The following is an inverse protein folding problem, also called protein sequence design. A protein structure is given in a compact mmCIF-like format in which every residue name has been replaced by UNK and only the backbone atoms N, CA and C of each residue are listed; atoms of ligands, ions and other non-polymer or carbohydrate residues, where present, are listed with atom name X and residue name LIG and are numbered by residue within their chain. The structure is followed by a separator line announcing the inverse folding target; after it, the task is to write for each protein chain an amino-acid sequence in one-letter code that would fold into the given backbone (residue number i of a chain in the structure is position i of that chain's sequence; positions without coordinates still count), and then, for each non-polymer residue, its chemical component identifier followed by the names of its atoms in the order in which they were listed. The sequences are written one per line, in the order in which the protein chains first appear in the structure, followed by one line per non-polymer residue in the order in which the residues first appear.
data_IF_435032079717
#
_entry.id   IF_435032079717
#
_cell.length_a   1.000
_cell.length_b   1.000
_cell.length_c   1.000
_cell.angle_alpha   90.00
_cell.angle_beta   90.00
_cell.angle_gamma   90.00
#
_symmetry.space_group_name_H-M   'P 1'
#
loop_
_entity.id
_entity.type
_entity.pdbx_description
1 polymer ?
#
# COMPACT_ATOMS: atom_id res chain seq x y z
N UNK A 1 23.22 4.67 -23.50
CA UNK A 1 22.41 3.41 -22.98
C UNK A 1 22.73 2.73 -21.62
N UNK A 2 24.33 2.78 -21.75
CA UNK A 2 24.82 1.52 -20.42
C UNK A 2 24.88 2.35 -19.03
N UNK A 3 24.60 3.55 -19.43
CA UNK A 3 24.28 4.36 -17.94
C UNK A 3 22.96 4.36 -17.71
N UNK A 4 22.09 4.34 -18.36
CA UNK A 4 20.67 4.32 -18.57
C UNK A 4 19.80 2.69 -17.77
N UNK A 5 20.73 1.84 -18.36
CA UNK A 5 20.48 0.26 -17.48
C UNK A 5 20.44 0.21 -15.54
N UNK A 6 21.96 1.06 -15.39
CA UNK A 6 22.16 0.94 -14.25
C UNK A 6 21.78 1.78 -13.92
N UNK A 7 21.06 3.26 -13.78
CA UNK A 7 19.96 4.15 -13.38
C UNK A 7 18.60 3.53 -13.24
N UNK A 8 18.03 2.36 -14.16
CA UNK A 8 17.28 2.13 -13.97
C UNK A 8 16.88 0.89 -12.81
N UNK A 9 18.17 0.71 -12.85
CA UNK A 9 18.57 -0.76 -11.39
C UNK A 9 18.24 -0.40 -10.35
N UNK A 10 19.48 1.21 -10.75
CA UNK A 10 19.04 1.74 -9.00
C UNK A 10 17.44 2.69 -8.35
N UNK A 11 16.76 3.27 -9.89
CA UNK A 11 15.35 3.38 -9.78
C UNK A 11 14.46 2.11 -9.08
N UNK A 12 14.70 0.84 -9.43
CA UNK A 12 14.00 -0.57 -9.42
C UNK A 12 14.33 -0.41 -7.34
N UNK A 13 16.02 -0.84 -7.30
CA UNK A 13 16.16 -0.83 -5.80
C UNK A 13 15.43 -0.09 -5.06
N UNK A 14 15.83 1.25 -5.07
CA UNK A 14 14.95 2.65 -4.87
C UNK A 14 13.60 2.60 -4.13
N UNK A 15 12.83 1.73 -5.21
CA UNK A 15 11.08 1.54 -5.16
C UNK A 15 10.95 0.30 -4.16
N UNK A 16 11.73 -0.77 -4.34
CA UNK A 16 11.99 -2.16 -2.79
C UNK A 16 12.16 -1.24 -1.91
N UNK A 17 12.91 -0.28 -1.33
CA UNK A 17 13.24 0.54 -0.59
C UNK A 17 12.09 1.17 0.11
N UNK A 18 11.52 2.13 -0.47
CA UNK A 18 10.38 2.97 -0.20
C UNK A 18 9.15 2.39 -0.21
N UNK A 19 8.85 1.00 -0.73
CA UNK A 19 7.80 0.32 -0.81
C UNK A 19 8.07 -0.33 1.06
N UNK A 20 9.33 -1.03 1.16
CA UNK A 20 9.68 -1.27 2.93
C UNK A 20 8.80 -0.33 3.16
N UNK A 21 9.16 0.90 3.71
CA UNK A 21 9.22 1.71 3.96
C UNK A 21 7.79 2.15 4.38
N UNK A 22 7.14 2.48 3.11
CA UNK A 22 5.32 2.47 3.14
C UNK A 22 4.67 1.55 4.03
N UNK A 23 5.01 0.26 3.71
CA UNK A 23 4.24 -0.67 3.82
C UNK A 23 4.72 -0.99 6.08
N UNK A 24 5.66 -0.52 6.08
CA UNK A 24 6.04 0.06 7.83
C UNK A 24 5.09 1.17 8.07
N UNK A 25 5.39 2.13 7.72
CA UNK A 25 4.41 3.15 8.00
C UNK A 25 3.26 3.08 7.94
N UNK A 26 3.19 2.74 7.01
CA UNK A 26 1.16 2.59 7.17
C UNK A 26 0.79 1.19 7.95
N UNK A 27 1.30 0.09 8.15
CA UNK A 27 1.34 -0.66 9.07
C UNK A 27 1.07 -0.37 10.86
N UNK A 28 2.03 0.81 10.62
CA UNK A 28 2.49 1.60 12.25
C UNK A 28 0.99 2.61 11.99
N UNK A 29 0.86 3.28 11.64
CA UNK A 29 -0.45 4.22 11.29
C UNK A 29 -1.56 3.08 11.74
N UNK A 30 -2.08 2.36 11.10
CA UNK A 30 -3.42 1.30 11.04
C UNK A 30 -3.04 0.93 12.38
N UNK A 31 -2.25 0.60 13.47
CA UNK A 31 -2.28 -0.08 14.14
C UNK A 31 -2.20 0.89 14.89
N UNK A 32 -2.06 1.91 15.21
CA UNK A 32 -2.25 3.32 16.19
C UNK A 32 -3.60 3.65 15.70
N UNK A 33 -4.65 3.73 14.92
CA UNK A 33 -5.69 3.90 14.74
C UNK A 33 -7.08 2.80 14.94
N UNK A 34 -6.27 1.76 14.87
CA UNK A 34 -7.12 0.91 15.40
C UNK A 34 -6.89 0.55 16.99
N UNK A 35 -5.50 1.10 18.04
CA UNK A 35 -5.85 0.80 19.37
C UNK A 35 -6.68 2.40 19.99
N UNK A 36 -6.50 2.93 18.98
CA UNK A 36 -7.36 4.78 19.39
C UNK A 36 -8.73 4.55 19.22
N UNK A 37 -9.19 3.90 18.09
CA UNK A 37 -10.57 3.48 17.74
C UNK A 37 -11.13 2.67 18.74
N UNK A 38 -10.62 1.78 19.40
CA UNK A 38 -10.77 0.38 20.94
C UNK A 38 -10.86 1.39 22.09
N UNK A 39 -9.92 2.39 22.24
CA UNK A 39 -10.33 3.15 23.01
C UNK A 39 -11.51 3.93 23.35
N UNK A 40 -11.98 4.43 21.75
CA UNK A 40 -12.82 5.58 21.99
C UNK A 40 -14.07 4.54 22.22
N UNK A 41 -14.05 3.16 21.89
CA UNK A 41 -15.11 2.49 21.47
C UNK A 41 -15.76 1.94 22.93
N UNK A 42 -14.51 1.53 23.72
CA UNK A 42 -14.62 1.38 25.49
C UNK A 42 -15.32 2.40 26.18
N UNK A 43 -14.46 3.47 25.90
CA UNK A 43 -15.02 5.25 26.65
C UNK A 43 -17.05 5.23 26.63
N UNK A 44 -16.98 4.81 24.79
CA UNK A 44 -18.42 5.22 24.81
C UNK A 44 -19.16 4.10 25.37
N UNK A 45 -18.89 2.62 25.28
CA UNK A 45 -19.37 1.73 25.87
C UNK A 45 -19.59 2.19 27.66
N UNK A 46 -18.80 2.27 28.06
CA UNK A 46 -18.75 3.15 29.51
C UNK A 46 -19.70 3.89 29.73
N UNK A 47 -19.87 5.23 28.72
CA UNK A 47 -20.99 5.87 28.67
C UNK A 47 -22.06 5.76 29.09
N UNK A 48 -22.63 4.35 27.73
CA UNK A 48 -23.93 3.73 27.46
C UNK A 48 -24.30 2.93 28.87
N UNK A 49 -23.01 2.44 29.79
CA UNK A 49 -23.58 2.01 30.89
C UNK A 49 -23.79 3.11 31.76
N UNK A 50 -23.71 4.05 31.99
CA UNK A 50 -24.07 4.88 33.02
C UNK A 50 -24.81 5.91 32.20
N UNK A 51 -25.45 5.27 31.31
CA UNK A 51 -27.22 6.28 30.88
C UNK A 51 -27.99 5.44 31.20
N UNK A 52 -27.28 4.00 31.16
CA UNK A 52 -28.70 2.82 31.22
C UNK A 52 -28.92 3.06 32.81
N UNK A 53 -27.93 3.24 33.54
CA UNK A 53 -27.99 3.01 35.28
C UNK A 53 -28.74 4.40 35.49
N UNK A 54 -28.65 5.75 34.67
CA UNK A 54 -29.59 6.88 34.77
C UNK A 54 -30.62 6.86 34.58
N UNK A 55 -30.85 6.10 33.33
CA UNK A 55 -32.54 5.85 33.17
C UNK A 55 -32.77 4.93 34.06
N UNK A 56 -32.52 3.72 34.62
CA UNK A 56 -33.46 2.74 35.54
C UNK A 56 -33.55 3.79 36.76
N UNK A 57 -32.97 4.28 37.12
CA UNK A 57 -32.98 5.89 38.47
C UNK A 57 -33.82 6.62 38.29
N UNK A 58 -34.05 7.14 36.85
CA UNK A 58 -35.29 8.10 36.70
C UNK A 58 -36.46 7.55 36.31
N UNK A 59 -36.43 6.40 35.99
CA UNK A 59 -37.81 5.50 35.66
C UNK A 59 -38.41 5.00 37.46
N UNK A 60 -37.41 4.63 37.98
CA UNK A 60 -38.07 4.66 39.73
C UNK A 60 -38.22 5.81 39.99
N UNK A 61 -37.98 6.83 39.95
CA UNK A 61 -38.37 8.56 40.41
C UNK A 61 -39.66 8.82 39.50
N UNK A 62 -39.94 8.31 38.38
CA UNK A 62 -41.04 8.44 37.82
C UNK A 62 -41.92 7.93 38.49
N UNK A 63 -42.12 6.53 38.39
CA UNK A 63 -42.94 5.30 39.64
C UNK A 63 -43.59 5.99 41.04
N UNK A 64 -42.26 6.69 41.65
CA UNK A 64 -42.41 6.89 43.02
C UNK A 64 -42.99 8.33 43.09
N UNK A 65 -43.33 9.52 41.97
CA UNK A 65 -44.01 10.37 41.76
C UNK A 65 -45.23 10.75 41.40
N UNK A 66 -45.34 9.43 39.79
CA UNK A 66 -46.87 8.85 40.22
C UNK A 66 -47.74 8.10 41.01
N UNK A 67 -47.04 7.91 41.76
CA UNK A 67 -47.65 6.83 42.74
C UNK A 67 -48.12 7.89 43.94
N UNK A 68 -47.39 9.30 43.94
CA UNK A 68 -47.79 10.53 44.63
C UNK A 68 -48.59 11.26 43.84
N UNK A 69 -48.87 11.44 42.90
CA UNK A 69 -49.80 12.22 41.96
C UNK A 69 -51.11 12.97 42.62
N UNK A 70 -51.41 12.39 43.41
CA UNK A 70 -52.90 13.23 43.79
C UNK A 70 -51.96 14.00 45.04
N UNK A 71 -51.19 14.68 44.61
CA UNK A 71 -50.60 16.22 45.29
C UNK A 71 -50.09 16.31 44.28
N UNK A 72 -49.96 18.54 44.32
CA UNK A 72 -49.47 18.91 43.62
C UNK A 72 -47.90 18.97 43.59
N UNK A 73 -47.33 18.26 44.59
CA UNK A 73 -45.72 17.84 43.97
C UNK A 73 -45.78 16.64 43.22
N UNK A 74 -46.41 15.68 43.43
CA UNK A 74 -45.98 14.37 43.07
C UNK A 74 -46.59 15.17 41.21
N UNK A 75 -47.27 16.02 40.78
CA UNK A 75 -47.86 16.29 39.64
C UNK A 75 -46.57 17.32 38.91
N UNK A 76 -46.13 17.79 39.54
CA UNK A 76 -44.49 18.51 39.05
C UNK A 76 -43.53 17.87 39.27
N UNK A 77 -43.28 16.67 40.08
CA UNK A 77 -42.41 15.83 40.11
C UNK A 77 -42.32 14.76 38.86
N UNK A 78 -43.51 14.32 38.73
CA UNK A 78 -43.65 13.42 37.44
C UNK A 78 -43.57 13.98 36.20
N UNK A 79 -43.77 15.70 36.17
CA UNK A 79 -43.41 15.97 34.43
C UNK A 79 -42.27 16.44 34.67
N UNK A 80 -41.15 16.69 35.55
CA UNK A 80 -39.59 16.70 35.68
C UNK A 80 -38.83 15.36 35.32
N UNK A 81 -39.10 14.15 36.09
CA UNK A 81 -38.74 13.07 36.17
C UNK A 81 -39.15 12.45 34.29
N UNK A 82 -40.22 12.66 34.20
CA UNK A 82 -40.69 12.25 32.37
C UNK A 82 -39.49 12.99 31.52
N UNK A 83 -39.81 14.32 31.39
CA UNK A 83 -38.42 14.93 30.37
C UNK A 83 -36.94 14.57 30.44
N UNK A 84 -36.38 14.39 32.21
CA UNK A 84 -35.57 13.81 32.37
C UNK A 84 -34.99 12.31 31.61
N UNK A 85 -35.78 11.45 31.53
CA UNK A 85 -36.26 10.10 31.20
C UNK A 85 -35.83 10.04 29.91
N UNK A 86 -36.77 11.04 29.46
CA UNK A 86 -36.58 11.32 27.19
C UNK A 86 -35.19 11.83 26.77
N UNK A 87 -34.59 12.29 27.61
CA UNK A 87 -33.11 13.00 27.36
C UNK A 87 -32.55 11.65 27.58
N UNK A 88 -32.20 11.12 28.69
CA UNK A 88 -31.34 10.21 28.91
C UNK A 88 -31.38 9.14 28.04
N UNK A 89 -32.63 9.11 27.24
CA UNK A 89 -32.86 7.75 26.32
C UNK A 89 -32.34 8.58 25.02
N UNK A 90 -32.71 9.41 24.93
CA UNK A 90 -31.83 10.04 23.29
C UNK A 90 -30.75 10.48 23.56
N UNK A 91 -30.22 10.53 24.80
CA UNK A 91 -28.26 10.26 24.58
C UNK A 91 -28.13 9.11 24.68
N UNK A 92 -28.56 8.39 25.09
CA UNK A 92 -28.20 6.89 25.16
C UNK A 92 -28.50 6.16 23.32
N UNK A 93 -29.28 6.29 22.62
CA UNK A 93 -29.55 6.56 21.31
C UNK A 93 -28.50 6.92 20.37
N UNK A 94 -28.24 8.08 20.48
CA UNK A 94 -27.16 9.24 20.02
C UNK A 94 -25.88 8.27 20.76
N UNK A 95 -25.55 7.26 21.59
CA UNK A 95 -24.27 6.93 22.05
C UNK A 95 -24.07 5.13 21.13
N UNK A 96 -25.24 4.56 21.14
CA UNK A 96 -25.63 3.60 20.83
C UNK A 96 -25.29 3.57 18.84
N UNK A 97 -25.38 4.43 18.32
CA UNK A 97 -25.84 5.10 16.78
C UNK A 97 -23.82 4.65 16.92
N UNK A 98 -23.50 6.07 17.38
CA UNK A 98 -21.76 6.35 17.87
C UNK A 98 -20.79 5.27 17.57
N UNK A 99 -21.48 4.22 18.90
CA UNK A 99 -20.57 3.16 19.05
C UNK A 99 -20.70 2.02 17.80
N UNK A 100 -21.46 2.18 16.70
CA UNK A 100 -22.29 1.45 15.84
C UNK A 100 -21.26 2.02 14.59
N UNK A 101 -20.77 2.80 14.16
CA UNK A 101 -20.24 3.79 13.84
C UNK A 101 -19.02 3.83 13.72
N UNK A 102 -18.17 3.72 15.30
CA UNK A 102 -16.37 3.19 15.56
C UNK A 102 -16.58 1.86 15.38
N UNK A 103 -17.67 1.03 15.78
CA UNK A 103 -17.25 -0.51 15.51
C UNK A 103 -16.67 -0.64 13.43
N UNK A 104 -17.52 0.31 12.51
CA UNK A 104 -17.62 0.16 11.65
C UNK A 104 -16.64 0.83 10.91
N UNK A 105 -16.12 1.58 11.64
CA UNK A 105 -14.10 2.15 11.47
C UNK A 105 -12.87 1.22 11.64
N UNK A 106 -13.25 0.70 12.95
CA UNK A 106 -12.34 -0.21 13.13
C UNK A 106 -12.45 -1.41 12.28
N UNK A 107 -13.54 -2.03 12.27
CA UNK A 107 -13.47 -3.20 10.83
C UNK A 107 -13.00 -2.86 9.36
N UNK A 108 -12.83 -1.63 9.24
CA UNK A 108 -12.50 -0.61 8.16
C UNK A 108 -10.98 -1.13 8.27
N UNK A 109 -10.09 -0.47 9.06
CA UNK A 109 -8.96 -0.61 9.59
C UNK A 109 -8.24 -1.75 9.17
N UNK A 110 -9.00 -2.85 10.36
CA UNK A 110 -8.53 -4.17 9.97
C UNK A 110 -8.71 -4.99 8.73
N UNK A 111 -9.64 -5.06 7.84
CA UNK A 111 -9.62 -5.03 6.59
C UNK A 111 -8.23 -4.15 6.11
N UNK A 112 -7.74 -2.99 5.89
CA UNK A 112 -7.38 -2.01 5.45
C UNK A 112 -5.61 -3.19 6.00
N UNK A 113 -5.43 -3.45 7.43
CA UNK A 113 -4.18 -3.74 7.43
C UNK A 113 -4.00 -5.91 6.97
N UNK A 114 -5.10 -6.12 6.84
CA UNK A 114 -5.21 -7.59 5.98
C UNK A 114 -5.03 -7.49 4.74
N UNK A 115 -5.30 -6.53 4.04
CA UNK A 115 -4.66 -5.84 2.30
C UNK A 115 -3.47 -5.36 2.58
N UNK A 116 -3.11 -4.62 3.45
CA UNK A 116 -1.62 -4.12 3.72
C UNK A 116 -0.82 -5.58 3.83
N UNK A 117 -1.10 -6.89 4.46
CA UNK A 117 -0.33 -8.01 5.07
C UNK A 117 -0.29 -9.18 3.75
N UNK A 118 -1.72 -8.84 2.25
CA UNK A 118 -1.43 -9.36 1.39
C UNK A 118 -0.53 -8.97 0.06
N UNK A 119 -0.48 -7.66 0.50
CA UNK A 119 0.46 -6.98 -0.53
C UNK A 119 1.86 -6.87 -0.45
N UNK A 120 1.98 -7.28 0.64
CA UNK A 120 3.42 -7.01 1.40
C UNK A 120 3.85 -8.50 1.09
N UNK A 121 3.07 -9.79 1.29
CA UNK A 121 3.38 -11.36 0.98
C UNK A 121 3.65 -11.58 -1.07
N UNK A 122 2.79 -10.52 -1.47
CA UNK A 122 2.89 -10.92 -3.05
C UNK A 122 3.98 -9.91 -3.46
N UNK A 123 4.37 -8.71 -2.87
CA UNK A 123 5.29 -8.34 -3.44
C UNK A 123 6.73 -9.24 -2.38
N UNK A 124 6.64 -9.47 -1.92
CA UNK A 124 7.85 -10.58 -1.35
C UNK A 124 8.02 -11.35 -2.23
N UNK A 125 7.13 -12.23 -2.61
CA UNK A 125 6.89 -13.45 -3.03
C UNK A 125 7.37 -12.47 -4.96
N UNK A 126 7.61 -12.11 -5.58
CA UNK A 126 8.38 -10.77 -6.71
C UNK A 126 9.89 -10.79 -6.14
N UNK A 127 10.27 -10.16 -4.98
CA UNK A 127 11.52 -9.99 -4.80
C UNK A 127 12.29 -10.57 -5.33
N UNK A 128 12.37 -11.77 -5.49
CA UNK A 128 13.42 -12.75 -6.44
C UNK A 128 13.67 -12.82 -7.82
N UNK A 129 12.18 -12.59 -8.10
CA UNK A 129 12.25 -11.55 -9.97
C UNK A 129 12.78 -10.26 -10.07
N UNK A 130 12.50 -9.08 -8.92
CA UNK A 130 13.52 -8.09 -8.89
C UNK A 130 14.61 -7.76 -9.34
N UNK A 131 15.08 -8.68 -8.14
CA UNK A 131 16.79 -9.20 -8.34
C UNK A 131 17.10 -9.74 -9.31
N UNK A 132 16.58 -10.66 -9.97
CA UNK A 132 16.95 -11.29 -11.48
C UNK A 132 16.85 -10.09 -12.65
N UNK A 133 15.78 -9.29 -12.69
CA UNK A 133 15.87 -8.24 -13.11
C UNK A 133 16.93 -7.26 -13.07
N UNK A 134 17.63 -6.97 -12.15
CA UNK A 134 18.88 -6.03 -11.65
C UNK A 134 19.64 -6.40 -12.24
N UNK A 135 20.27 -7.66 -12.00
CA UNK A 135 21.01 -8.61 -12.62
C UNK A 135 21.42 -8.23 -14.25
N UNK A 136 19.86 -8.75 -14.87
CA UNK A 136 20.73 -8.57 -16.31
C UNK A 136 20.14 -7.07 -16.57
N UNK A 137 19.64 -5.96 -15.75
CA UNK A 137 20.14 -4.81 -16.41
C UNK A 137 21.52 -4.48 -16.21
N UNK A 138 22.28 -5.13 -15.24
CA UNK A 138 23.91 -4.84 -14.82
C UNK A 138 24.44 -5.47 -16.19
N UNK A 139 23.92 -6.61 -16.88
CA UNK A 139 24.71 -7.22 -17.70
C UNK A 139 24.31 -6.94 -19.62
N UNK A 140 23.21 -6.01 -19.26
CA UNK A 140 22.64 -5.02 -20.47
C UNK A 140 23.57 -3.92 -20.33
N UNK A 141 23.92 -3.34 -19.05
CA UNK A 141 24.71 -2.04 -19.07
C UNK A 141 26.07 -2.58 -19.50
N UNK A 142 26.86 -3.30 -18.87
CA UNK A 142 27.91 -4.39 -19.53
C UNK A 142 28.50 -4.21 -21.07
N UNK A 143 27.28 -5.28 -21.62
CA UNK A 143 27.03 -5.34 -22.80
C UNK A 143 27.16 -4.05 -24.07
N UNK A 144 26.42 -3.13 -23.06
CA UNK A 144 26.43 -2.05 -24.23
C UNK A 144 27.38 -1.03 -23.91
N UNK A 145 28.32 -0.84 -22.75
CA UNK A 145 29.35 -0.40 -22.42
C UNK A 145 30.47 -1.13 -23.63
N UNK A 146 30.39 -2.20 -23.36
CA UNK A 146 31.91 -3.46 -24.45
C UNK A 146 31.40 -2.58 -25.54
N UNK A 147 30.26 -2.73 -26.43
CA UNK A 147 29.68 -1.89 -27.72
C UNK A 147 30.41 -0.80 -28.03
N UNK A 148 29.73 0.20 -27.00
CA UNK A 148 30.56 1.06 -27.66
C UNK A 148 31.84 1.66 -27.42
N UNK A 149 32.45 0.76 -26.16
CA UNK A 149 33.87 1.18 -26.45
C UNK A 149 34.88 0.60 -27.55
N UNK A 150 34.15 -0.47 -28.18
CA UNK A 150 34.66 -1.54 -29.86
C UNK A 150 34.13 -0.46 -31.06
N UNK A 151 32.67 -0.34 -30.77
CA UNK A 151 32.20 0.87 -31.80
C UNK A 151 33.69 2.36 -32.34
N UNK A 152 34.04 2.95 -30.86
CA UNK A 152 34.95 3.84 -30.77
C UNK A 152 36.07 3.55 -31.32
N UNK A 153 36.92 2.20 -31.55
CA UNK A 153 38.04 1.28 -31.71
C UNK A 153 37.89 1.18 -32.68
N UNK A 154 36.78 0.89 -33.44
CA UNK A 154 36.37 0.59 -35.35
C UNK A 154 36.33 1.92 -35.56
N UNK A 155 36.05 3.27 -35.35
CA UNK A 155 36.17 4.39 -35.89
C UNK A 155 37.67 4.95 -35.60
N UNK A 156 38.63 4.81 -35.24
CA UNK A 156 40.00 5.34 -34.90
C UNK A 156 41.01 4.43 -36.07
N UNK A 157 40.33 2.69 -36.13
CA UNK A 157 41.16 2.11 -36.60
C UNK A 157 40.39 2.27 -38.51
N UNK A 158 39.41 2.99 -38.68
CA UNK A 158 38.74 3.24 -39.90
C UNK A 158 39.31 4.32 -40.79
N UNK A 159 39.65 4.89 -39.16
CA UNK A 159 40.49 6.67 -39.67
C UNK A 159 41.74 6.30 -40.48
N UNK A 160 42.01 5.42 -40.27
CA UNK A 160 43.52 4.81 -40.47
C UNK A 160 43.83 4.74 -42.11
N UNK A 161 42.65 4.74 -42.61
CA UNK A 161 42.84 4.34 -43.99
C UNK A 161 42.50 2.84 -44.46
N UNK A 162 42.56 2.29 -45.99
CA UNK A 162 41.90 1.26 -46.67
C UNK A 162 42.67 0.11 -45.83
N UNK A 163 44.15 0.02 -45.37
CA UNK A 163 44.81 -0.89 -44.94
C UNK A 163 44.28 -1.37 -43.77
N UNK A 164 43.13 -0.92 -42.89
CA UNK A 164 42.00 -1.21 -42.09
C UNK A 164 41.50 -2.61 -42.69
N UNK A 165 41.23 -2.82 -43.72
CA UNK A 165 40.16 -3.72 -44.32
C UNK A 165 41.17 -5.03 -44.43
N UNK A 166 42.84 -5.09 -44.48
CA UNK A 166 43.25 -6.13 -44.98
C UNK A 166 43.81 -6.65 -43.42
N UNK A 167 43.43 -5.70 -42.28
CA UNK A 167 43.91 -6.10 -40.91
C UNK A 167 42.98 -7.26 -40.31
N UNK A 168 44.16 -8.21 -39.89
CA UNK A 168 43.12 -9.37 -39.54
C UNK A 168 42.74 -9.12 -38.05
N UNK A 169 43.02 -8.07 -37.55
CA UNK A 169 43.03 -7.55 -35.74
C UNK A 169 41.26 -7.18 -35.80
N UNK A 170 40.90 -6.03 -36.85
CA UNK A 170 40.31 -5.65 -37.50
C UNK A 170 39.14 -6.79 -37.99
N UNK A 171 39.06 -7.55 -38.44
CA UNK A 171 37.98 -8.71 -38.70
C UNK A 171 37.69 -9.47 -37.14
N UNK A 172 38.50 -9.66 -36.75
CA UNK A 172 38.49 -10.25 -35.61
C UNK A 172 37.41 -9.72 -34.30
N UNK A 173 38.12 -8.29 -34.07
CA UNK A 173 37.23 -7.70 -33.59
C UNK A 173 35.87 -7.01 -33.88
N UNK A 174 35.55 -7.17 -35.48
CA UNK A 174 34.07 -7.38 -35.81
C UNK A 174 33.36 -8.50 -35.89
N UNK A 175 34.46 -9.61 -35.70
CA UNK A 175 33.39 -11.15 -35.43
C UNK A 175 33.11 -10.75 -33.58
N UNK A 176 34.15 -10.35 -32.79
CA UNK A 176 33.68 -10.30 -31.64
C UNK A 176 32.27 -9.55 -31.23
N UNK A 177 32.63 -8.24 -31.63
CA UNK A 177 31.19 -7.04 -31.71
C UNK A 177 29.92 -7.98 -32.00
N UNK A 178 30.15 -8.62 -33.36
CA UNK A 178 28.92 -9.97 -33.78
C UNK A 178 28.58 -10.70 -32.67
N UNK A 179 29.65 -11.62 -32.05
CA UNK A 179 29.21 -12.18 -31.13
C UNK A 179 28.23 -11.98 -29.54
N UNK A 180 28.60 -10.65 -29.67
CA UNK A 180 28.06 -9.97 -28.10
C UNK A 180 26.96 -9.47 -28.71
N UNK A 181 26.66 -9.22 -29.38
CA UNK A 181 24.91 -8.57 -30.03
C UNK A 181 23.98 -9.61 -30.74
N UNK A 182 24.60 -10.54 -30.79
CA UNK A 182 23.58 -11.44 -31.44
C UNK A 182 22.51 -12.11 -30.23
N UNK A 183 22.93 -11.94 -28.71
CA UNK A 183 22.37 -12.55 -28.02
C UNK A 183 21.10 -11.62 -27.51
N UNK A 184 21.83 -10.28 -27.71
CA UNK A 184 21.15 -9.29 -27.71
C UNK A 184 19.72 -9.03 -28.61
N UNK A 185 19.99 -8.96 -30.00
CA UNK A 185 18.94 -9.31 -31.10
C UNK A 185 18.45 -10.22 -30.65
N UNK A 186 18.39 -11.42 -30.36
CA UNK A 186 17.89 -12.56 -30.17
C UNK A 186 16.75 -12.17 -29.24
N UNK A 187 17.21 -11.78 -27.91
CA UNK A 187 16.37 -11.47 -26.91
C UNK A 187 15.63 -10.28 -27.05
N UNK A 188 15.72 -9.29 -27.67
CA UNK A 188 14.97 -8.52 -28.30
C UNK A 188 13.90 -8.51 -29.25
N UNK A 189 13.94 -9.38 -29.94
CA UNK A 189 12.92 -10.08 -30.68
C UNK A 189 12.06 -11.34 -30.63
N UNK A 190 12.53 -11.51 -29.21
CA UNK A 190 11.99 -12.48 -28.64
C UNK A 190 10.89 -11.56 -27.60
N UNK A 191 11.63 -10.75 -26.95
CA UNK A 191 10.88 -9.66 -26.52
C UNK A 191 9.75 -8.65 -27.18
N UNK A 192 10.21 -8.11 -28.32
CA UNK A 192 8.93 -7.58 -29.40
C UNK A 192 7.94 -8.69 -29.88
N UNK A 193 8.34 -9.81 -30.16
CA UNK A 193 7.26 -11.09 -30.34
C UNK A 193 6.94 -11.47 -29.48
N UNK A 194 7.04 -11.48 -28.10
CA UNK A 194 6.10 -12.17 -27.09
C UNK A 194 5.10 -11.17 -26.26
N UNK A 195 5.98 -9.70 -25.96
CA UNK A 195 4.95 -8.67 -25.77
C UNK A 195 4.00 -7.73 -26.55
N UNK A 196 4.59 -7.36 -27.82
CA UNK A 196 3.56 -7.30 -28.45
C UNK A 196 2.15 -8.02 -29.21
N UNK A 197 2.14 -9.13 -29.05
CA UNK A 197 1.23 -10.43 -29.26
C UNK A 197 0.45 -11.04 -27.47
N UNK A 198 1.03 -10.11 -26.68
CA UNK A 198 0.29 -10.62 -25.40
C UNK A 198 -0.82 -10.44 -25.38
N UNK A 199 -2.15 -11.81 -25.56
CA UNK A 199 -3.85 -11.36 -25.10
C UNK A 199 -3.80 -10.82 -23.86
N UNK A 200 -4.47 -9.45 -24.09
CA UNK A 200 -4.95 -9.00 -22.66
C UNK A 200 -5.72 -10.09 -22.13
N UNK A 201 -5.34 -10.47 -21.15
CA UNK A 201 -6.34 -11.35 -20.16
C UNK A 201 -7.62 -10.46 -19.95
N UNK A 202 -8.37 -11.32 -20.40
CA UNK A 202 -9.81 -10.82 -20.18
C UNK A 202 -10.34 -10.95 -18.91
N UNK A 203 -10.70 -9.97 -18.15
CA UNK A 203 -11.37 -10.09 -16.75
C UNK A 203 -12.83 -10.92 -16.66
#
# INVERSE_FOLDING_TARGET
MSQGFMNLKRDVEDFVIRFDAYIETTSTELQQQAVELQQVIEQIKIAIQSLDEQIVDAAIALLATAAAAETIVGLIGLAVAGTVLLVLIGERVAKTIELSDRQGELAEVNKKQEGLAKIKTEFDGLRPDIYLICDKLVLFAEIWSSVRNQSVQFQKSLQGGIDATTNMRFKKELELARKLCTPLVDGLEKYATQLVNRPSRSA
#
